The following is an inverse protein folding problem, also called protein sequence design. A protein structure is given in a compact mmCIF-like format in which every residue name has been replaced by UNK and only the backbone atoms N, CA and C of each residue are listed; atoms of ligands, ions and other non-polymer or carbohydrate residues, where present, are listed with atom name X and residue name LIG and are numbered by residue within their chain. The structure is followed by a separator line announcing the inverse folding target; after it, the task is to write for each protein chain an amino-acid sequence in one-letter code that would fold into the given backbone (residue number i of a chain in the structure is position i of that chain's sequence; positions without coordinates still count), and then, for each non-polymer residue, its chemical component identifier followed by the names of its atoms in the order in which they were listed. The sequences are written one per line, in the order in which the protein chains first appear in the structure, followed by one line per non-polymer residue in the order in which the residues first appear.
data_IF_146813062786
#
_entry.id   IF_146813062786
#
_cell.length_a   1.000
_cell.length_b   1.000
_cell.length_c   1.000
_cell.angle_alpha   90.00
_cell.angle_beta   90.00
_cell.angle_gamma   90.00
#
_symmetry.space_group_name_H-M   'P 1'
#
loop_
_entity.id
_entity.type
_entity.pdbx_description
1 polymer ?
#
# COMPACT_ATOMS: atom_id res chain seq x y z
N UNK A 1 -3.11 -12.12 -11.91
CA UNK A 1 -1.70 -11.74 -12.09
C UNK A 1 -0.76 -11.53 -10.89
N UNK A 2 -1.47 -10.10 -10.44
CA UNK A 2 -1.00 -9.93 -8.60
C UNK A 2 -0.86 -10.99 -7.27
N UNK A 3 -1.99 -11.49 -7.56
CA UNK A 3 -2.06 -13.50 -6.31
C UNK A 3 -0.92 -13.96 -6.71
N UNK A 4 -1.00 -14.55 -8.05
CA UNK A 4 0.06 -15.10 -8.56
C UNK A 4 1.60 -14.64 -8.55
N UNK A 5 1.53 -12.96 -8.61
CA UNK A 5 3.11 -12.63 -8.12
C UNK A 5 3.73 -12.77 -6.43
N UNK A 6 2.33 -12.04 -5.77
CA UNK A 6 2.66 -12.10 -4.26
C UNK A 6 2.57 -13.98 -4.05
N UNK A 7 2.16 -14.62 -3.95
CA UNK A 7 2.52 -15.97 -3.90
C UNK A 7 4.26 -16.41 -4.71
N UNK A 8 4.70 -16.10 -5.80
CA UNK A 8 5.79 -16.40 -6.35
C UNK A 8 6.87 -15.79 -5.58
N UNK A 9 6.65 -14.20 -5.27
CA UNK A 9 7.40 -13.74 -4.46
C UNK A 9 8.55 -14.45 -3.31
N UNK A 10 6.98 -14.54 -2.74
CA UNK A 10 7.91 -15.25 -1.17
C UNK A 10 7.79 -16.47 -1.31
N UNK A 11 7.65 -17.26 -2.36
CA UNK A 11 8.00 -18.87 -2.62
C UNK A 11 9.60 -18.81 -2.89
N UNK A 12 10.03 -17.42 -3.66
CA UNK A 12 11.07 -17.58 -4.40
C UNK A 12 12.44 -16.96 -4.06
N UNK A 13 12.03 -15.45 -3.17
CA UNK A 13 12.73 -14.59 -2.93
C UNK A 13 12.79 -14.01 -1.16
N UNK A 14 14.06 -14.58 -0.17
CA UNK A 14 14.07 -14.20 0.95
C UNK A 14 13.98 -12.73 1.16
N UNK A 15 12.68 -12.57 2.31
CA UNK A 15 12.37 -11.39 2.69
C UNK A 15 12.72 -11.24 4.44
N UNK A 16 13.13 -10.30 4.37
CA UNK A 16 13.93 -10.29 6.01
C UNK A 16 14.28 -8.85 6.17
N UNK A 17 13.27 -8.21 7.02
CA UNK A 17 13.42 -6.89 7.53
C UNK A 17 14.70 -6.75 8.17
N UNK A 18 15.56 -5.57 8.27
CA UNK A 18 16.54 -6.00 8.74
C UNK A 18 16.63 -5.51 10.31
N UNK A 19 15.43 -4.87 10.94
CA UNK A 19 15.12 -4.77 12.37
C UNK A 19 14.31 -5.23 13.16
N UNK A 20 13.28 -6.05 11.85
CA UNK A 20 11.44 -6.35 12.74
C UNK A 20 11.49 -7.81 12.18
N UNK A 21 10.42 -8.49 12.60
CA UNK A 21 10.20 -9.44 12.59
C UNK A 21 9.03 -9.69 11.41
N UNK A 22 9.72 -9.01 10.04
CA UNK A 22 8.61 -8.91 8.85
C UNK A 22 9.19 -9.60 7.95
N UNK A 23 8.80 -10.77 7.41
CA UNK A 23 9.54 -12.07 6.60
C UNK A 23 8.56 -12.58 5.18
N UNK A 24 7.95 -11.07 5.15
CA UNK A 24 7.06 -11.59 3.72
C UNK A 24 6.87 -10.47 2.76
N UNK A 25 6.49 -10.05 1.74
CA UNK A 25 5.40 -9.47 0.60
C UNK A 25 4.44 -10.07 1.06
N UNK A 26 3.62 -8.92 1.46
CA UNK A 26 2.22 -8.80 1.71
C UNK A 26 1.14 -8.22 1.09
N UNK A 27 1.60 -7.11 0.06
CA UNK A 27 0.91 -6.62 -0.81
C UNK A 27 1.68 -6.48 -2.78
N UNK A 28 1.16 -6.37 -3.58
CA UNK A 28 0.97 -6.40 -4.62
C UNK A 28 0.80 -4.55 -5.51
N UNK A 29 2.02 -3.67 -5.61
CA UNK A 29 1.60 -2.24 -6.32
C UNK A 29 1.76 -2.36 -7.30
N UNK A 30 0.95 -2.01 -8.60
CA UNK A 30 0.85 -2.40 -9.86
C UNK A 30 0.87 -0.38 -10.34
N UNK A 31 1.84 -0.21 -11.24
CA UNK A 31 1.68 1.29 -11.08
C UNK A 31 1.78 1.56 -13.24
N UNK A 32 1.35 2.66 -12.95
CA UNK A 32 1.28 3.49 -14.55
C UNK A 32 2.05 4.56 -14.64
N UNK A 33 2.15 5.33 -15.50
CA UNK A 33 1.85 7.17 -16.08
C UNK A 33 0.45 7.18 -15.83
N UNK A 34 -0.14 8.51 -15.62
CA UNK A 34 -0.99 8.97 -15.66
C UNK A 34 -1.22 10.10 -16.68
N UNK A 35 -2.95 10.59 -17.29
CA UNK A 35 -3.59 11.56 -17.71
C UNK A 35 -3.81 12.42 -16.71
N UNK A 36 -4.03 12.35 -15.79
CA UNK A 36 -4.50 12.66 -14.45
C UNK A 36 -3.94 14.15 -14.47
N UNK A 37 -4.68 15.67 -14.85
CA UNK A 37 -3.41 16.72 -14.20
C UNK A 37 -3.57 16.67 -12.85
N UNK A 38 -2.05 17.36 -12.48
CA UNK A 38 -1.54 17.10 -11.16
C UNK A 38 -1.71 15.67 -10.71
N UNK A 39 -0.88 15.10 -11.34
CA UNK A 39 -0.84 13.69 -10.59
C UNK A 39 -0.01 12.93 -11.66
N UNK A 40 1.53 12.72 -10.26
CA UNK A 40 2.48 11.91 -11.12
C UNK A 40 2.79 11.00 -11.33
N UNK A 41 1.84 10.09 -10.92
CA UNK A 41 1.43 8.72 -11.54
C UNK A 41 0.13 7.97 -10.25
N UNK A 42 -0.34 6.83 -11.09
CA UNK A 42 -1.27 6.18 -10.70
C UNK A 42 -0.92 4.79 -10.18
N UNK A 43 -1.78 4.21 -9.21
CA UNK A 43 -1.74 2.66 -8.70
C UNK A 43 -2.71 2.23 -8.73
N UNK A 44 -2.65 0.60 -8.12
CA UNK A 44 -3.48 -0.04 -8.17
C UNK A 44 -2.89 -1.15 -7.23
N UNK A 45 -2.83 -1.13 -5.70
CA UNK A 45 -2.69 -2.01 -4.83
C UNK A 45 -3.42 -3.43 -4.34
N UNK A 46 -2.79 -4.23 -4.65
CA UNK A 46 -3.64 -6.08 -4.64
C UNK A 46 -3.17 -6.31 -2.96
N UNK A 47 -4.06 -6.81 -1.74
CA UNK A 47 -3.61 -7.42 -0.78
C UNK A 47 -4.43 -8.44 -0.19
N UNK A 48 -4.37 -9.06 0.92
CA UNK A 48 -5.17 -9.45 1.48
C UNK A 48 -5.04 -11.03 0.97
N UNK A 49 -5.61 -12.35 1.52
CA UNK A 49 -5.60 -13.27 1.03
C UNK A 49 -5.67 -13.36 -0.43
N UNK A 50 -4.62 -14.56 -1.27
CA UNK A 50 -4.17 -14.72 -3.01
C UNK A 50 -5.38 -15.19 -3.04
N UNK A 51 -6.37 -15.96 -2.64
CA UNK A 51 -7.07 -16.81 -3.02
C UNK A 51 -8.54 -15.64 -3.17
N UNK A 52 -8.62 -14.89 -1.93
CA UNK A 52 -9.72 -13.97 -2.30
C UNK A 52 -9.33 -12.24 -2.24
N UNK A 53 -8.40 -11.81 -3.10
CA UNK A 53 -7.54 -11.14 -3.15
C UNK A 53 -8.48 -9.25 -3.33
N UNK A 54 -8.08 -8.32 -2.19
CA UNK A 54 -8.99 -7.19 -2.19
C UNK A 54 -8.09 -6.25 -2.65
N UNK A 55 -8.62 -5.01 -3.17
CA UNK A 55 -8.20 -4.06 -3.78
C UNK A 55 -8.07 -2.79 -2.41
N UNK A 56 -7.17 -2.14 -2.71
CA UNK A 56 -7.03 -0.64 -1.68
C UNK A 56 -7.85 0.36 -2.81
N UNK A 57 -8.57 0.85 -2.80
CA UNK A 57 -9.39 2.11 -3.38
C UNK A 57 -8.59 3.64 -2.75
N UNK A 58 -7.67 3.60 -1.95
CA UNK A 58 -7.05 4.81 -1.80
C UNK A 58 -5.83 4.39 -2.66
N UNK A 59 -4.97 5.29 -2.70
CA UNK A 59 -3.27 4.99 -2.97
C UNK A 59 -2.40 4.68 -2.42
N UNK A 60 -2.60 4.10 -1.51
CA UNK A 60 -2.41 3.40 -0.61
C UNK A 60 -0.70 3.85 0.13
N UNK A 61 -1.41 4.13 1.42
CA UNK A 61 -0.21 5.38 2.25
C UNK A 61 1.40 4.83 2.31
N UNK A 62 1.38 3.41 3.04
CA UNK A 62 2.33 2.09 2.69
C UNK A 62 3.02 1.88 1.24
N UNK A 63 2.20 1.73 0.26
CA UNK A 63 2.41 2.02 -1.45
C UNK A 63 3.15 3.13 -1.97
N UNK A 64 2.50 4.40 -1.45
CA UNK A 64 3.07 5.42 -1.51
C UNK A 64 4.86 6.27 -0.88
N UNK A 65 4.77 5.63 0.14
CA UNK A 65 5.84 5.46 1.00
C UNK A 65 6.68 4.60 -0.01
N UNK A 66 6.76 3.15 -0.35
CA UNK A 66 7.51 2.51 -0.73
C UNK A 66 7.85 2.88 -2.05
N UNK A 67 6.52 3.72 -2.99
CA UNK A 67 7.19 4.65 -4.51
C UNK A 67 8.36 5.58 -4.26
N UNK A 68 8.18 6.40 -3.36
CA UNK A 68 8.75 7.39 -2.91
C UNK A 68 10.13 6.92 -2.89
N UNK A 69 9.98 6.33 -1.98
CA UNK A 69 11.45 5.36 -1.48
C UNK A 69 12.38 4.93 -2.83
N UNK A 70 11.81 4.00 -4.07
CA UNK A 70 12.15 3.55 -4.85
C UNK A 70 12.96 4.74 -5.59
N UNK A 71 11.72 5.79 -5.94
CA UNK A 71 12.00 6.83 -6.75
C UNK A 71 13.26 7.56 -6.24
N UNK A 72 13.55 7.94 -4.74
CA UNK A 72 14.39 8.50 -4.71
C UNK A 72 15.65 7.89 -4.60
N UNK A 73 15.54 6.63 -4.50
CA UNK A 73 16.75 5.72 -5.03
C UNK A 73 17.35 5.77 -6.35
N UNK A 74 16.43 5.66 -7.70
CA UNK A 74 16.85 5.95 -8.30
C UNK A 74 17.34 7.37 -8.80
N UNK A 75 16.91 8.73 -8.29
CA UNK A 75 17.02 9.65 -8.62
C UNK A 75 16.06 10.75 -9.17
N UNK A 76 14.66 10.21 -8.96
CA UNK A 76 13.61 11.09 -9.66
C UNK A 76 13.26 11.45 -8.65
N UNK A 77 13.16 11.53 -7.41
CA UNK A 77 12.14 12.28 -6.61
C UNK A 77 13.49 12.81 -5.79
N UNK A 78 13.81 14.50 -5.83
CA UNK A 78 14.48 14.48 -3.95
C UNK A 78 13.60 14.75 -3.05
N UNK A 79 14.40 15.09 -1.64
CA UNK A 79 14.23 15.34 -0.25
C UNK A 79 13.40 16.63 -0.53
N UNK A 80 12.32 16.90 -0.03
CA UNK A 80 11.55 17.81 -0.43
C UNK A 80 10.38 18.76 -1.24
N UNK A 81 10.27 17.65 -2.68
CA UNK A 81 9.86 17.71 -3.39
C UNK A 81 8.52 17.29 -3.22
N UNK A 82 7.51 17.29 -3.45
CA UNK A 82 5.87 17.29 -3.54
C UNK A 82 5.99 15.81 -4.44
N UNK A 83 5.04 14.82 -4.24
CA UNK A 83 4.55 13.50 -5.14
C UNK A 83 3.66 13.63 -5.09
N UNK A 84 2.81 13.12 -5.86
CA UNK A 84 0.57 13.02 -6.68
C UNK A 84 1.05 11.78 -6.42
N UNK A 85 0.16 10.90 -5.76
CA UNK A 85 0.16 9.51 -6.24
C UNK A 85 -1.75 9.23 -6.43
N UNK A 86 -2.18 9.35 -7.86
CA UNK A 86 -3.13 8.72 -7.99
C UNK A 86 -4.10 7.27 -7.70
N UNK A 87 -5.28 6.83 -7.25
CA UNK A 87 -5.91 5.46 -7.06
C UNK A 87 -6.28 5.11 -8.46
N UNK A 88 -6.50 4.18 -8.10
CA UNK A 88 -7.45 3.49 -9.85
C UNK A 88 -8.87 4.44 -9.62
N UNK A 89 -9.11 4.83 -8.46
CA UNK A 89 -10.75 5.22 -8.38
C UNK A 89 -10.42 6.89 -8.73
N UNK A 90 -9.29 7.24 -9.20
CA UNK A 90 -9.20 9.03 -9.30
C UNK A 90 -8.91 9.71 -8.10
N UNK A 91 -9.13 8.71 -6.46
CA UNK A 91 -8.42 9.38 -5.20
C UNK A 91 -7.02 9.85 -5.25
N UNK A 92 -6.48 10.81 -4.72
CA UNK A 92 -5.15 11.06 -4.54
C UNK A 92 -4.64 11.00 -3.37
N UNK A 93 -3.28 11.07 -2.88
CA UNK A 93 -2.33 11.33 -1.31
C UNK A 93 -1.41 12.07 -2.05
N UNK A 94 -0.43 12.78 -1.05
CA UNK A 94 0.21 13.87 -1.28
C UNK A 94 1.56 13.39 -0.14
N UNK A 95 2.46 12.81 -1.18
CA UNK A 95 3.79 12.34 -0.55
C UNK A 95 4.90 13.13 -0.42
N UNK A 96 5.91 13.24 0.50
CA UNK A 96 6.73 14.12 0.40
C UNK A 96 8.00 13.55 1.15
N UNK A 97 9.57 13.26 0.70
CA UNK A 97 10.24 13.21 1.47
C UNK A 97 10.71 14.06 2.50
N UNK A 98 10.78 13.59 3.82
CA UNK A 98 10.93 14.69 4.53
C UNK A 98 12.47 14.81 4.61
N UNK A 99 13.18 13.15 4.88
CA UNK A 99 14.70 13.70 5.31
C UNK A 99 15.19 12.27 4.91
N UNK A 100 16.59 11.98 4.44
CA UNK A 100 17.32 10.76 4.25
C UNK A 100 17.61 10.37 5.69
N UNK A 101 17.50 8.53 5.78
CA UNK A 101 17.84 8.09 7.06
C UNK A 101 18.53 6.41 7.19
N UNK A 102 18.73 5.85 7.84
CA UNK A 102 19.15 4.60 7.83
C UNK A 102 18.04 3.59 8.61
N UNK A 103 17.98 2.38 7.96
CA UNK A 103 17.56 1.38 8.65
C UNK A 103 17.97 -0.08 8.72
N UNK A 104 18.97 -0.39 9.77
CA UNK A 104 20.14 -1.21 9.88
C UNK A 104 21.03 -0.51 8.81
N UNK A 105 21.55 -0.94 8.19
CA UNK A 105 22.78 -1.30 7.17
C UNK A 105 22.26 -0.37 5.90
N UNK A 106 20.96 -0.40 6.07
CA UNK A 106 20.31 0.30 4.41
C UNK A 106 20.31 1.79 4.65
N UNK A 107 20.06 2.40 3.22
CA UNK A 107 19.47 3.75 3.20
C UNK A 107 18.32 3.61 3.33
N UNK A 108 18.03 4.51 3.67
CA UNK A 108 16.37 5.12 3.70
C UNK A 108 15.61 6.15 3.81
N UNK A 109 14.64 6.55 3.68
CA UNK A 109 13.82 7.70 3.63
C UNK A 109 12.77 8.07 4.69
N UNK A 110 13.03 9.16 4.96
CA UNK A 110 11.73 9.72 5.78
C UNK A 110 9.97 9.74 5.23
N UNK A 111 9.60 9.53 5.15
CA UNK A 111 8.45 9.81 3.94
C UNK A 111 6.85 10.52 4.73
N UNK A 112 6.71 11.26 4.19
CA UNK A 112 5.26 12.00 5.11
C UNK A 112 4.29 11.51 3.89
N UNK A 113 3.02 11.41 4.33
CA UNK A 113 1.64 10.80 3.55
C UNK A 113 0.74 11.48 3.61
N UNK A 114 0.09 12.76 3.03
CA UNK A 114 -1.29 13.26 3.28
C UNK A 114 -2.42 12.85 2.36
N UNK A 115 -3.68 12.70 3.08
CA UNK A 115 -4.81 12.29 2.84
C UNK A 115 -5.93 12.68 2.94
N UNK A 116 -7.56 12.39 3.05
CA UNK A 116 -8.38 12.59 3.60
C UNK A 116 -9.63 11.54 3.98
N UNK A 117 -9.82 11.77 5.25
CA UNK A 117 -11.26 11.03 5.68
C UNK A 117 -11.73 11.74 6.16
N UNK A 118 -13.21 11.20 6.16
CA UNK A 118 -14.41 11.52 5.89
C UNK A 118 -15.39 10.51 7.10
N UNK A 119 -16.55 11.21 8.15
CA UNK A 119 -17.01 10.52 8.78
C UNK A 119 -18.15 9.38 8.24
N UNK A 120 -18.31 8.43 7.99
CA UNK A 120 -19.06 8.01 6.42
C UNK A 120 -20.13 7.46 7.98
N UNK A 121 -20.22 6.96 8.96
CA UNK A 121 -21.46 6.47 9.73
C UNK A 121 -20.74 6.22 11.33
N UNK A 122 -21.93 5.78 12.51
CA UNK A 122 -21.80 5.29 13.49
C UNK A 122 -22.13 3.67 13.89
N UNK A 123 -21.91 3.01 14.30
CA UNK A 123 -21.94 1.97 14.33
C UNK A 123 -22.19 1.19 15.88
N UNK A 124 -23.50 0.41 15.96
CA UNK A 124 -23.09 -0.73 16.96
C UNK A 124 -23.42 -1.82 16.81
N UNK A 125 -22.37 -3.09 16.75
CA UNK A 125 -22.06 -4.72 16.17
C UNK A 125 -23.10 -5.29 17.23
N UNK A 126 -24.00 -6.07 17.57
CA UNK A 126 -23.90 -6.95 18.29
C UNK A 126 -23.96 -8.48 17.71
N UNK A 127 -23.85 -9.62 18.49
CA UNK A 127 -23.26 -11.00 17.90
C UNK A 127 -23.81 -11.70 19.00
N UNK A 128 -24.71 -12.70 18.55
CA UNK A 128 -25.18 -13.56 19.32
C UNK A 128 -24.84 -14.98 19.18
N UNK A 129 -24.61 -15.20 20.58
CA UNK A 129 -23.52 -16.63 20.75
C UNK A 129 -23.75 -17.88 20.11
N UNK A 130 -25.25 -17.50 19.75
CA UNK A 130 -26.01 -18.71 18.94
C UNK A 130 -26.37 -18.34 17.84
N UNK A 131 -25.77 -17.46 17.16
CA UNK A 131 -25.53 -17.08 15.35
C UNK A 131 -24.50 -17.81 14.91
N UNK A 132 -25.30 -18.58 14.02
CA UNK A 132 -24.55 -19.76 13.22
C UNK A 132 -23.20 -18.93 12.23
N UNK A 133 -23.79 -17.78 12.17
CA UNK A 133 -23.47 -16.91 10.88
C UNK A 133 -22.09 -15.58 11.88
N UNK A 134 -22.30 -15.51 12.66
CA UNK A 134 -22.15 -14.53 13.65
C UNK A 134 -20.75 -13.84 13.32
N UNK A 135 -19.91 -14.96 13.47
CA UNK A 135 -18.06 -14.48 12.67
C UNK A 135 -17.87 -14.40 11.31
N UNK A 136 -19.01 -14.19 10.67
CA UNK A 136 -19.19 -13.74 8.70
C UNK A 136 -18.41 -15.16 8.40
N UNK A 137 -18.63 -14.64 6.95
CA UNK A 137 -18.03 -15.80 5.71
C UNK A 137 -17.83 -15.11 4.50
N UNK A 138 -16.81 -15.34 3.93
CA UNK A 138 -16.78 -15.21 2.25
C UNK A 138 -17.44 -16.32 1.45
N UNK A 139 -17.59 -15.80 0.57
CA UNK A 139 -18.70 -16.31 -0.40
C UNK A 139 -16.87 -16.50 -1.54
N UNK A 140 -16.92 -17.94 -1.58
CA UNK A 140 -15.96 -18.62 -2.85
C UNK A 140 -16.38 -17.98 -4.10
N UNK A 141 -15.72 -17.54 -4.66
CA UNK A 141 -15.82 -17.68 -6.56
C UNK A 141 -16.23 -18.97 -7.19
#
# INVERSE_FOLDING_TARGET
FSSFMLQEVNKTVSIQHPELDITSVDLVENYSTTDTPDADLRNLVVFGDPADPQLDRSPCGTGTSAKMSLLHALGELPVGKEFVYESFIGTKFYGMIQSETKVGEFDAIVPQVKGGAYLCGEATWFIDPDDALGKGFVVPK
#
